data_IF_401834357563
#
_entry.id   IF_401834357563
#
_cell.length_a   1.000
_cell.length_b   1.000
_cell.length_c   1.000
_cell.angle_alpha   90.00
_cell.angle_beta   90.00
_cell.angle_gamma   90.00
#
_symmetry.space_group_name_H-M   'P 1'
#
loop_
_entity.id
_entity.type
_entity.pdbx_description
1 polymer ?
#
# COMPACT_ATOMS: atom_id res chain seq x y z
N UNK A 1 -11.58 -29.69 -25.79
CA UNK A 1 -11.36 -28.53 -25.93
C UNK A 1 -11.04 -27.82 -24.39
N UNK A 2 -9.52 -27.05 -24.31
CA UNK A 2 -9.16 -26.42 -23.55
C UNK A 2 -9.77 -25.21 -23.06
N UNK A 3 -10.42 -24.95 -22.16
CA UNK A 3 -11.11 -23.58 -21.49
C UNK A 3 -10.44 -24.02 -19.88
N UNK A 4 -9.37 -23.59 -20.01
CA UNK A 4 -8.59 -23.35 -18.43
C UNK A 4 -7.56 -22.47 -18.07
N UNK A 5 -6.74 -22.65 -19.15
CA UNK A 5 -5.65 -21.33 -19.04
C UNK A 5 -6.03 -20.11 -18.95
N UNK A 6 -6.83 -19.56 -19.79
CA UNK A 6 -7.40 -17.89 -19.40
C UNK A 6 -7.60 -17.75 -18.40
N UNK A 7 -8.52 -18.15 -17.65
CA UNK A 7 -9.30 -17.93 -16.41
C UNK A 7 -8.13 -17.90 -15.12
N UNK A 8 -6.84 -18.49 -15.35
CA UNK A 8 -6.06 -18.94 -14.40
C UNK A 8 -4.80 -17.27 -14.14
N UNK A 9 -4.93 -16.88 -15.74
CA UNK A 9 -4.22 -16.06 -16.24
C UNK A 9 -4.76 -14.40 -15.68
N UNK A 10 -5.90 -14.87 -15.80
CA UNK A 10 -6.58 -13.19 -14.89
C UNK A 10 -6.81 -13.37 -13.71
N UNK A 11 -7.18 -14.25 -13.04
CA UNK A 11 -6.50 -14.45 -11.85
C UNK A 11 -5.46 -13.87 -10.87
N UNK A 12 -4.37 -14.36 -11.82
CA UNK A 12 -2.85 -13.66 -11.53
C UNK A 12 -2.37 -12.69 -11.58
N UNK A 13 -3.09 -12.19 -12.93
CA UNK A 13 -3.07 -10.68 -13.13
C UNK A 13 -3.77 -9.63 -12.08
N UNK A 14 -4.80 -9.77 -12.06
CA UNK A 14 -5.90 -9.33 -11.16
C UNK A 14 -5.06 -9.02 -9.37
N UNK A 15 -4.20 -10.47 -8.82
CA UNK A 15 -3.75 -10.37 -7.95
C UNK A 15 -2.64 -9.45 -8.04
N UNK A 16 -1.73 -9.44 -9.19
CA UNK A 16 -0.45 -8.63 -9.52
C UNK A 16 -0.90 -7.26 -9.18
N UNK A 17 -1.89 -6.71 -9.87
CA UNK A 17 -2.97 -5.58 -9.84
C UNK A 17 -2.89 -5.41 -8.23
N UNK A 18 -3.82 -5.64 -7.25
CA UNK A 18 -4.02 -5.77 -5.74
C UNK A 18 -2.50 -5.55 -5.32
N UNK A 19 -1.83 -6.61 -5.46
CA UNK A 19 -0.09 -6.34 -5.10
C UNK A 19 0.05 -4.85 -5.12
N UNK A 20 0.28 -4.72 -6.51
CA UNK A 20 1.41 -3.48 -6.99
C UNK A 20 0.22 -2.28 -6.48
N UNK A 21 -1.02 -2.20 -7.04
CA UNK A 21 -1.46 -0.94 -7.14
C UNK A 21 -2.24 -0.96 -5.08
N UNK A 22 -2.68 -1.63 -4.62
CA UNK A 22 -3.09 -1.48 -3.34
C UNK A 22 -2.26 -1.77 -2.55
N UNK A 23 -1.72 -2.86 -2.25
CA UNK A 23 -0.95 -3.31 -1.11
C UNK A 23 0.65 -2.80 -1.10
N UNK A 24 1.50 -2.15 -2.15
CA UNK A 24 2.25 -1.48 -2.15
C UNK A 24 2.37 0.44 -2.80
N UNK A 25 1.29 0.05 -3.32
CA UNK A 25 0.88 1.54 -4.12
C UNK A 25 2.04 2.15 -4.40
N UNK A 26 2.62 1.59 -5.46
CA UNK A 26 3.58 1.88 -6.64
C UNK A 26 3.44 2.41 -7.53
N UNK A 27 4.01 4.15 -7.79
CA UNK A 27 3.73 4.94 -8.72
C UNK A 27 3.79 4.20 -10.04
N UNK A 28 2.70 4.68 -10.47
CA UNK A 28 2.42 4.30 -12.19
C UNK A 28 3.31 3.74 -13.26
N UNK A 29 4.35 4.08 -12.98
CA UNK A 29 5.81 3.87 -14.04
C UNK A 29 6.33 2.73 -13.78
N UNK A 30 5.98 2.43 -12.52
CA UNK A 30 6.89 1.23 -11.63
C UNK A 30 6.42 0.39 -12.62
N UNK A 31 7.12 -0.65 -13.34
CA UNK A 31 7.18 -1.96 -13.80
C UNK A 31 7.28 -3.18 -12.58
N UNK A 32 6.61 -3.81 -12.53
CA UNK A 32 6.49 -5.43 -11.80
C UNK A 32 7.64 -5.87 -12.23
N UNK A 33 8.75 -6.45 -11.25
CA UNK A 33 10.08 -6.83 -10.78
C UNK A 33 9.45 -8.48 -11.42
N UNK A 34 10.47 -9.05 -11.90
CA UNK A 34 10.57 -10.14 -12.72
C UNK A 34 10.18 -11.29 -11.10
N UNK A 35 10.83 -10.69 -10.19
CA UNK A 35 10.80 -11.84 -8.62
C UNK A 35 8.85 -11.74 -7.91
N UNK A 36 8.41 -10.72 -8.51
CA UNK A 36 6.82 -10.61 -8.26
C UNK A 36 6.26 -11.87 -8.94
N UNK A 37 6.39 -11.39 -10.61
CA UNK A 37 5.86 -12.07 -11.23
C UNK A 37 6.17 -14.03 -11.23
N UNK A 38 7.13 -14.02 -10.68
CA UNK A 38 7.69 -15.68 -10.00
C UNK A 38 7.18 -15.84 -9.16
N UNK A 39 6.97 -15.11 -7.66
CA UNK A 39 5.94 -15.00 -6.83
C UNK A 39 4.82 -15.34 -7.24
N UNK A 40 4.00 -15.35 -7.93
CA UNK A 40 2.44 -14.66 -8.27
C UNK A 40 2.42 -16.47 -8.96
N UNK A 41 3.39 -16.76 -9.35
CA UNK A 41 3.48 -18.46 -10.14
C UNK A 41 3.42 -19.30 -9.41
N UNK A 42 4.05 -19.01 -8.35
CA UNK A 42 4.60 -19.98 -6.78
C UNK A 42 3.72 -20.63 -5.80
N UNK A 43 3.61 -21.12 -5.61
CA UNK A 43 2.61 -21.86 -3.89
C UNK A 43 3.09 -20.93 -2.81
N UNK A 44 4.05 -20.17 -3.34
CA UNK A 44 4.86 -19.36 -2.19
C UNK A 44 4.07 -18.10 -1.66
N UNK A 45 3.52 -17.86 -2.35
CA UNK A 45 2.43 -17.00 -2.38
C UNK A 45 1.48 -16.33 -1.01
N UNK A 46 1.21 -17.50 -0.74
CA UNK A 46 0.44 -17.66 0.45
C UNK A 46 1.03 -17.58 1.96
N UNK A 47 2.58 -17.81 1.64
CA UNK A 47 3.40 -17.91 2.58
C UNK A 47 4.29 -16.49 3.22
N UNK A 48 4.57 -15.84 2.02
CA UNK A 48 5.22 -15.30 1.88
C UNK A 48 4.72 -14.32 2.88
N UNK A 49 6.34 -13.38 3.22
CA UNK A 49 6.22 -12.53 4.39
C UNK A 49 5.58 -10.78 4.01
N UNK A 50 4.71 -10.91 3.90
CA UNK A 50 4.00 -9.59 3.09
C UNK A 50 4.38 -8.65 4.33
N UNK A 51 3.74 -8.47 5.17
CA UNK A 51 3.91 -7.46 6.40
C UNK A 51 5.47 -6.95 6.32
N UNK A 52 6.32 -7.94 5.95
CA UNK A 52 7.50 -7.55 6.26
C UNK A 52 8.24 -6.65 5.71
N UNK A 53 8.10 -6.82 4.27
CA UNK A 53 8.27 -6.12 2.72
C UNK A 53 7.79 -4.62 2.90
N UNK A 54 6.35 -4.87 3.00
CA UNK A 54 5.40 -3.47 3.26
C UNK A 54 5.99 -2.85 4.72
N UNK A 55 6.01 -3.32 5.42
CA UNK A 55 6.89 -2.44 6.52
C UNK A 55 7.57 -1.82 6.45
N UNK A 56 9.14 -2.42 5.71
CA UNK A 56 10.34 -1.94 5.21
C UNK A 56 9.91 -0.85 4.60
N UNK A 57 9.51 -0.80 2.69
CA UNK A 57 8.39 0.02 1.98
C UNK A 57 7.99 1.01 2.49
N UNK A 58 7.18 1.33 3.40
CA UNK A 58 6.32 1.71 3.97
C UNK A 58 7.48 2.77 5.09
N UNK A 59 8.29 2.21 5.52
CA UNK A 59 8.98 3.11 6.39
C UNK A 59 10.11 3.93 5.97
N UNK A 60 10.47 3.19 4.72
CA UNK A 60 11.58 3.78 3.80
C UNK A 60 10.84 4.76 3.35
N UNK A 61 9.77 5.05 3.03
CA UNK A 61 8.82 6.14 2.09
C UNK A 61 8.58 7.33 3.43
N UNK A 62 7.72 6.75 4.12
CA UNK A 62 8.22 7.62 5.65
C UNK A 62 8.94 8.36 6.37
N UNK A 63 10.76 8.07 6.02
CA UNK A 63 11.54 8.61 5.67
C UNK A 63 12.04 9.63 4.62
N UNK A 64 11.67 9.09 3.93
CA UNK A 64 11.80 10.02 2.61
C UNK A 64 10.82 11.25 2.42
N UNK A 65 8.97 11.31 3.04
CA UNK A 65 8.52 11.98 2.71
C UNK A 65 8.89 12.99 4.05
N UNK A 66 9.43 12.56 5.11
CA UNK A 66 10.11 13.87 6.54
C UNK A 66 11.10 13.93 5.72
N UNK A 67 12.11 13.71 5.02
CA UNK A 67 13.51 14.39 4.63
C UNK A 67 13.83 14.79 3.52
N UNK A 68 13.14 14.58 2.23
CA UNK A 68 12.94 14.70 0.56
C UNK A 68 12.42 15.84 0.68
N UNK A 69 12.81 17.24 0.53
CA UNK A 69 12.34 18.65 -0.47
C UNK A 69 12.28 18.20 -1.59
N UNK A 70 11.04 18.57 -2.41
CA UNK A 70 10.83 18.67 -3.78
C UNK A 70 10.66 20.20 -4.42
N UNK A 71 11.49 20.61 -5.05
CA UNK A 71 11.35 22.27 -5.71
C UNK A 71 9.78 22.12 -6.32
N UNK A 72 9.40 23.12 -5.76
CA UNK A 72 7.83 23.27 -6.81
C UNK A 72 7.89 24.45 -7.03
N UNK A 73 7.92 24.24 -8.54
CA UNK A 73 8.09 25.18 -9.52
C UNK A 73 6.38 26.29 -9.60
N UNK A 74 5.76 25.99 -9.47
CA UNK A 74 4.09 26.77 -8.62
C UNK A 74 4.31 27.48 -8.06
N UNK A 75 4.57 27.08 -6.26
CA UNK A 75 5.01 28.09 -5.27
C UNK A 75 6.38 28.44 -5.44
N UNK A 76 7.32 28.24 -6.28
CA UNK A 76 8.51 28.65 -6.04
C UNK A 76 9.30 28.21 -4.71
N UNK A 77 9.34 27.27 -3.61
CA UNK A 77 9.51 26.66 -2.58
C UNK A 77 9.88 25.02 -2.79
N UNK A 78 10.60 24.96 -1.59
CA UNK A 78 11.32 23.56 -1.65
C UNK A 78 9.88 23.06 -0.75
N UNK A 79 9.12 21.83 -1.17
CA UNK A 79 7.90 21.34 -0.44
C UNK A 79 8.34 19.88 0.17
N UNK A 80 8.19 19.64 1.21
CA UNK A 80 8.12 18.03 1.26
C UNK A 80 6.87 17.16 0.71
N UNK A 81 7.61 16.19 -0.12
CA UNK A 81 6.49 15.09 -0.94
C UNK A 81 5.86 14.63 0.40
N UNK A 82 4.59 14.84 0.27
CA UNK A 82 4.19 13.49 1.70
C UNK A 82 3.21 12.73 0.79
N UNK A 83 3.87 12.53 -0.26
CA UNK A 83 3.57 10.55 -0.78
C UNK A 83 3.70 9.32 -0.06
N UNK A 84 3.15 9.20 0.76
CA UNK A 84 3.55 7.68 1.08
C UNK A 84 3.04 6.62 0.36
N UNK A 85 4.23 5.41 -0.27
CA UNK A 85 3.68 4.55 -0.80
C UNK A 85 4.38 3.06 0.26
N UNK A 86 3.75 2.02 -0.10
CA UNK A 86 3.75 0.85 0.72
C UNK A 86 2.26 0.43 0.94
N UNK A 87 1.92 0.27 2.40
CA UNK A 87 0.64 0.11 2.95
C UNK A 87 0.10 1.18 3.88
N UNK A 88 -0.14 2.15 3.12
CA UNK A 88 -0.75 3.51 3.57
C UNK A 88 -1.94 3.21 4.13
N UNK A 89 -2.90 2.28 3.64
CA UNK A 89 -4.05 1.65 4.36
C UNK A 89 -4.04 0.81 6.06
N UNK A 90 -3.15 0.44 6.04
CA UNK A 90 -2.50 -0.42 7.33
C UNK A 90 -1.81 0.62 8.06
N UNK A 91 -1.29 1.86 7.77
CA UNK A 91 -0.86 2.69 8.60
C UNK A 91 -1.60 3.67 8.96
N UNK A 92 -2.73 3.64 8.29
CA UNK A 92 -4.31 4.71 8.47
C UNK A 92 -4.72 4.04 9.84
N UNK A 93 -5.27 3.00 9.44
CA UNK A 93 -6.02 2.02 10.51
C UNK A 93 -5.22 2.02 11.66
N UNK A 94 -3.64 2.03 12.11
CA UNK A 94 -2.77 2.13 12.72
C UNK A 94 -2.68 3.45 13.52
N UNK A 95 -2.79 4.31 12.66
CA UNK A 95 -3.11 5.74 13.22
C UNK A 95 -4.46 5.71 13.96
N UNK A 96 -5.59 5.73 13.48
CA UNK A 96 -6.91 5.76 14.23
C UNK A 96 -7.33 5.17 15.34
N UNK A 97 -6.17 4.07 15.39
CA UNK A 97 -6.54 3.16 16.77
C UNK A 97 -5.68 3.60 17.75
N UNK A 98 -3.75 4.07 17.20
CA UNK A 98 -3.36 4.47 18.04
C UNK A 98 -3.49 5.63 18.50
N UNK A 99 -4.36 6.46 17.96
CA UNK A 99 -4.13 8.23 18.56
C UNK A 99 -5.84 8.32 18.95
N UNK A 100 -6.00 8.22 20.53
CA UNK A 100 -7.76 8.12 20.89
C UNK A 100 -7.86 9.77 20.14
N UNK A 101 -7.45 11.31 20.68
CA UNK A 101 -7.29 12.38 19.92
C UNK A 101 -8.33 12.09 18.88
N UNK A 102 -7.92 11.67 17.78
CA UNK A 102 -9.29 12.00 16.76
C UNK A 102 -10.12 11.19 16.79
N UNK A 103 -10.81 10.45 17.36
CA UNK A 103 -12.16 9.81 17.39
C UNK A 103 -13.21 10.88 17.46
N UNK A 104 -14.16 11.18 17.04
CA UNK A 104 -15.70 11.99 16.89
C UNK A 104 -14.96 13.06 16.18
N UNK A 105 -13.50 13.70 15.62
CA UNK A 105 -12.89 14.29 15.28
C UNK A 105 -12.82 14.13 13.48
N UNK A 106 -12.23 13.15 13.19
CA UNK A 106 -11.83 12.26 11.76
C UNK A 106 -12.07 11.28 11.38
N UNK A 107 -11.81 10.37 12.77
CA UNK A 107 -12.67 8.80 12.62
C UNK A 107 -14.04 8.88 13.45
N UNK A 108 -14.69 7.79 13.10
CA UNK A 108 -15.90 7.65 14.43
C UNK A 108 -15.79 6.49 14.91
N UNK A 109 -15.86 5.91 15.60
CA UNK A 109 -16.00 4.32 16.36
C UNK A 109 -17.36 4.63 15.99
N UNK A 110 -17.73 2.64 15.00
CA UNK A 110 -19.18 2.35 14.78
C UNK A 110 -19.17 2.02 16.21
N UNK A 111 -18.56 0.40 16.59
CA UNK A 111 -18.26 -0.47 17.33
C UNK A 111 -17.24 -1.00 17.66
N UNK A 112 -16.78 -1.31 18.57
CA UNK A 112 -16.27 -2.05 20.04
C UNK A 112 -15.48 -3.08 18.81
N UNK A 113 -15.80 -4.13 18.02
CA UNK A 113 -15.52 -4.94 16.77
C UNK A 113 -14.89 -4.63 15.84
N UNK A 114 -15.51 -3.42 15.35
CA UNK A 114 -14.64 -2.53 13.82
C UNK A 114 -13.51 -1.54 14.64
N UNK A 115 -12.48 -2.06 13.29
CA UNK A 115 -11.51 -0.87 13.17
C UNK A 115 -11.99 0.76 13.74
N UNK A 116 -11.68 1.94 14.02
CA UNK A 116 -11.83 2.92 13.93
C UNK A 116 -11.90 3.49 12.23
N UNK A 117 -12.12 3.02 11.19
CA UNK A 117 -12.96 3.40 9.95
C UNK A 117 -13.45 4.62 9.67
N UNK A 118 -13.31 5.61 8.91
CA UNK A 118 -14.32 6.70 8.29
C UNK A 118 -15.10 5.82 8.08
N UNK A 119 -16.94 6.83 8.19
CA UNK A 119 -17.69 6.79 7.83
C UNK A 119 -18.28 8.24 6.70
#
# INVERSE_FOLDING_TARGET
MPANSTDGDVVKIGMLYLITSFLFTTPYKKQVTDAMFSLIESEDLETYAWGKDLFKNTFSYLKIATTKRTYDETTKKDIFTHRLYGFPLAFQIWIYESLPSIDGKICKRLEYTWPRILN
#
